data_IF_362327509334
#
_entry.id   IF_362327509334
#
_cell.length_a   1.000
_cell.length_b   1.000
_cell.length_c   1.000
_cell.angle_alpha   90.00
_cell.angle_beta   90.00
_cell.angle_gamma   90.00
#
_symmetry.space_group_name_H-M   'P 1'
#
loop_
_entity.id
_entity.type
_entity.pdbx_description
1 polymer ?
#
# COMPACT_ATOMS: atom_id res chain seq x y z
N UNK A 1 -43.37 71.27 5.30
CA UNK A 1 -42.86 70.56 4.91
C UNK A 1 -42.12 69.05 5.68
N UNK A 2 -42.73 68.41 5.90
CA UNK A 2 -42.23 67.01 6.77
C UNK A 2 -41.59 65.88 5.83
N UNK A 3 -40.38 65.91 5.76
CA UNK A 3 -39.39 64.71 5.09
C UNK A 3 -39.25 63.62 6.22
N UNK A 4 -40.18 62.64 5.95
CA UNK A 4 -39.95 61.51 6.55
C UNK A 4 -38.52 60.45 6.13
N UNK A 5 -37.79 60.72 7.17
CA UNK A 5 -36.76 59.70 7.04
C UNK A 5 -37.36 57.98 7.65
N UNK A 6 -37.38 57.40 6.56
CA UNK A 6 -37.39 55.71 6.46
C UNK A 6 -36.30 55.28 7.08
N UNK A 7 -36.13 54.95 8.33
CA UNK A 7 -35.01 53.78 8.94
C UNK A 7 -35.43 52.97 8.39
N UNK A 8 -34.65 52.50 7.29
CA UNK A 8 -34.24 50.77 7.03
C UNK A 8 -33.36 49.83 7.85
N UNK A 9 -34.37 49.47 8.59
CA UNK A 9 -33.44 48.74 9.02
C UNK A 9 -33.01 47.27 8.56
N UNK A 10 -31.51 47.39 8.82
CA UNK A 10 -30.71 46.31 8.28
C UNK A 10 -31.26 45.03 8.53
N UNK A 11 -32.18 44.31 8.51
CA UNK A 11 -31.89 42.89 8.78
C UNK A 11 -30.65 42.28 8.58
N UNK A 12 -29.67 42.04 9.84
CA UNK A 12 -28.72 40.98 10.17
C UNK A 12 -29.27 39.63 9.80
N UNK A 13 -28.91 39.03 8.59
CA UNK A 13 -29.50 37.73 8.40
C UNK A 13 -28.95 36.97 8.78
N UNK A 14 -29.18 36.70 9.97
CA UNK A 14 -28.85 35.42 10.95
C UNK A 14 -28.11 34.39 9.97
N UNK A 15 -27.11 33.98 10.00
CA UNK A 15 -26.75 32.83 9.16
C UNK A 15 -27.43 31.54 9.59
N UNK A 16 -28.40 30.96 8.71
CA UNK A 16 -29.05 29.44 9.09
C UNK A 16 -27.85 28.47 9.65
N UNK A 17 -28.22 27.94 10.58
CA UNK A 17 -27.61 27.43 11.75
C UNK A 17 -27.98 25.39 10.89
N UNK A 18 -26.71 24.84 11.62
CA UNK A 18 -27.44 23.52 11.10
C UNK A 18 -27.09 22.52 12.73
N UNK A 19 -27.75 21.53 13.56
CA UNK A 19 -27.45 20.96 14.48
C UNK A 19 -26.74 19.71 13.89
N UNK A 20 -25.59 19.48 14.88
CA UNK A 20 -24.93 18.16 14.76
C UNK A 20 -25.38 17.69 16.19
N UNK A 21 -26.05 16.01 16.32
CA UNK A 21 -26.50 15.14 16.97
C UNK A 21 -25.47 14.07 17.28
N UNK A 22 -24.86 13.67 18.49
CA UNK A 22 -23.70 13.38 18.67
C UNK A 22 -24.61 12.48 19.89
N UNK A 23 -24.24 11.03 19.14
CA UNK A 23 -25.41 9.76 19.64
C UNK A 23 -24.31 8.49 19.95
N UNK A 24 -24.33 7.52 20.98
CA UNK A 24 -23.67 6.66 21.47
C UNK A 24 -23.56 5.73 20.87
N UNK A 25 -23.24 5.02 20.93
CA UNK A 25 -23.01 3.69 19.66
C UNK A 25 -24.37 2.79 19.80
N UNK A 26 -25.21 3.06 20.94
CA UNK A 26 -26.78 2.35 20.34
C UNK A 26 -27.56 3.54 19.17
N UNK A 27 -26.65 4.19 18.73
CA UNK A 27 -27.10 4.54 17.85
C UNK A 27 -28.95 5.50 18.38
N UNK A 28 -29.00 5.79 19.33
CA UNK A 28 -30.43 6.31 19.79
C UNK A 28 -30.18 7.04 20.86
N UNK A 29 -29.24 6.71 21.99
CA UNK A 29 -28.74 7.80 22.90
C UNK A 29 -28.54 9.12 22.76
N UNK A 30 -28.70 10.07 22.72
CA UNK A 30 -27.92 11.63 22.58
C UNK A 30 -27.27 11.94 23.66
N UNK A 31 -26.11 12.10 23.41
CA UNK A 31 -24.92 12.44 23.72
C UNK A 31 -24.52 13.84 24.36
N UNK A 32 -24.81 14.63 22.99
CA UNK A 32 -24.80 16.14 22.55
C UNK A 32 -25.65 16.47 21.76
N UNK A 33 -26.07 17.86 21.62
CA UNK A 33 -25.76 18.43 20.58
C UNK A 33 -25.50 19.65 20.03
N UNK A 34 -24.80 20.11 18.81
CA UNK A 34 -24.31 21.17 18.66
C UNK A 34 -25.11 22.10 17.39
N UNK A 35 -24.89 23.46 17.78
CA UNK A 35 -25.45 24.79 16.57
C UNK A 35 -24.11 24.97 16.00
N UNK A 36 -24.06 24.77 14.91
CA UNK A 36 -23.20 25.27 14.03
C UNK A 36 -23.42 25.74 12.50
N UNK A 37 -23.22 27.07 12.41
CA UNK A 37 -23.15 27.58 11.32
C UNK A 37 -22.70 26.97 10.09
N UNK A 38 -23.86 27.37 9.24
CA UNK A 38 -23.98 26.41 7.79
C UNK A 38 -22.90 27.02 7.01
N UNK A 39 -22.06 25.99 6.92
CA UNK A 39 -20.48 25.91 6.49
C UNK A 39 -19.13 26.00 7.28
N UNK A 40 -19.73 26.31 8.34
CA UNK A 40 -18.57 25.87 9.52
C UNK A 40 -18.38 24.34 9.75
N UNK A 41 -17.14 23.77 10.60
CA UNK A 41 -17.15 22.65 11.18
C UNK A 41 -17.66 22.36 12.46
N UNK A 42 -18.03 21.61 12.71
CA UNK A 42 -18.17 20.48 14.02
C UNK A 42 -16.97 20.25 15.11
N UNK A 43 -17.79 20.72 16.26
CA UNK A 43 -15.82 20.41 17.04
C UNK A 43 -16.41 18.90 17.67
N UNK A 44 -15.38 18.47 17.70
CA UNK A 44 -14.69 16.91 18.22
C UNK A 44 -14.79 16.95 19.43
N UNK A 45 -15.03 16.17 20.49
CA UNK A 45 -15.15 16.08 21.62
C UNK A 45 -15.04 14.80 22.48
N UNK A 46 -14.30 14.29 23.31
CA UNK A 46 -14.14 13.01 23.32
C UNK A 46 -15.21 12.49 24.54
N UNK A 47 -16.46 11.94 24.68
CA UNK A 47 -17.01 11.50 25.33
C UNK A 47 -16.93 10.16 26.28
N UNK A 48 -17.09 10.25 27.57
CA UNK A 48 -16.46 8.67 28.90
C UNK A 48 -17.60 8.17 28.76
N UNK A 49 -17.21 6.71 29.36
CA UNK A 49 -18.33 5.81 29.23
C UNK A 49 -17.32 4.65 30.01
N UNK A 50 -18.16 4.43 31.47
CA UNK A 50 -17.61 3.22 31.87
C UNK A 50 -17.14 1.99 31.75
N UNK A 51 -16.14 1.70 31.65
CA UNK A 51 -15.75 0.10 31.13
C UNK A 51 -15.19 0.04 29.65
N UNK A 52 -15.46 1.23 29.11
CA UNK A 52 -15.01 1.55 27.64
C UNK A 52 -14.31 2.30 26.99
N UNK A 53 -13.51 2.33 26.08
CA UNK A 53 -12.34 2.88 25.12
C UNK A 53 -13.06 3.90 23.74
N UNK A 54 -13.18 4.93 24.23
CA UNK A 54 -13.70 5.51 22.83
C UNK A 54 -12.94 5.80 21.67
N UNK A 55 -13.12 5.06 20.53
CA UNK A 55 -12.21 4.82 19.65
C UNK A 55 -12.36 5.92 18.31
N UNK A 56 -13.30 6.90 18.54
CA UNK A 56 -14.05 7.60 17.28
C UNK A 56 -15.34 8.30 17.33
N UNK A 57 -15.43 9.42 16.90
CA UNK A 57 -16.58 9.52 16.02
C UNK A 57 -17.22 8.66 14.52
N UNK A 58 -18.16 8.42 14.18
CA UNK A 58 -18.30 7.47 12.98
C UNK A 58 -19.76 8.54 12.59
N UNK A 59 -19.71 8.49 10.69
CA UNK A 59 -20.74 9.05 10.13
C UNK A 59 -21.80 7.97 9.89
N UNK A 60 -21.74 7.14 10.10
CA UNK A 60 -23.23 5.85 10.14
C UNK A 60 -23.29 5.05 11.74
N UNK A 61 -24.47 4.55 12.01
CA UNK A 61 -24.26 3.44 12.90
C UNK A 61 -23.96 2.08 13.14
N UNK A 62 -23.81 1.71 11.62
CA UNK A 62 -22.79 0.74 10.93
C UNK A 62 -21.18 0.92 11.54
N UNK A 63 -20.40 1.96 11.94
CA UNK A 63 -19.68 2.41 11.76
C UNK A 63 -17.65 2.04 11.20
N UNK A 64 -18.73 1.57 10.12
CA UNK A 64 -17.73 1.49 8.79
C UNK A 64 -17.29 2.82 8.17
N UNK A 65 -17.24 4.08 8.79
CA UNK A 65 -16.37 5.27 8.13
C UNK A 65 -16.60 6.14 9.48
N UNK A 66 -14.89 6.65 9.36
CA UNK A 66 -15.06 7.90 10.89
C UNK A 66 -16.10 8.91 10.40
N UNK A 67 -15.95 9.54 10.97
CA UNK A 67 -16.68 11.05 10.54
C UNK A 67 -15.58 11.61 10.74
N UNK A 68 -15.50 12.95 9.51
CA UNK A 68 -14.21 13.92 9.04
C UNK A 68 -14.53 14.96 9.81
N UNK A 69 -14.27 15.35 10.88
CA UNK A 69 -14.13 17.04 11.39
C UNK A 69 -13.74 18.16 10.93
N UNK A 70 -13.03 17.45 9.73
CA UNK A 70 -12.41 19.27 8.88
C UNK A 70 -13.25 19.53 7.99
N UNK A 71 -14.70 18.82 7.32
CA UNK A 71 -15.43 18.92 6.75
C UNK A 71 -16.70 20.07 6.95
N UNK A 72 -17.19 20.89 6.32
CA UNK A 72 -18.39 21.83 6.33
C UNK A 72 -19.46 20.74 6.72
N UNK A 73 -20.22 21.29 7.72
CA UNK A 73 -21.51 21.36 7.77
C UNK A 73 -22.77 21.89 7.28
N UNK A 74 -23.02 21.28 6.01
CA UNK A 74 -24.08 21.74 5.65
C UNK A 74 -25.99 21.71 5.17
N UNK A 75 -26.03 20.50 6.34
CA UNK A 75 -27.08 19.80 6.98
C UNK A 75 -27.21 19.54 8.02
N UNK A 76 -28.38 19.38 8.47
CA UNK A 76 -28.21 18.64 10.07
C UNK A 76 -27.53 17.19 9.73
N UNK A 77 -26.72 17.19 10.74
CA UNK A 77 -25.70 15.93 10.82
C UNK A 77 -25.89 14.68 11.94
N UNK A 78 -26.04 13.82 11.81
CA UNK A 78 -25.55 12.94 13.27
C UNK A 78 -24.39 12.30 13.36
N UNK A 79 -23.56 11.93 14.35
CA UNK A 79 -22.69 11.16 14.70
C UNK A 79 -22.76 10.56 15.67
N UNK A 80 -22.02 9.07 15.21
CA UNK A 80 -22.21 8.34 16.47
C UNK A 80 -20.35 7.88 17.10
N UNK A 81 -20.51 7.58 18.35
CA UNK A 81 -19.43 7.60 18.73
C UNK A 81 -18.88 5.73 18.69
N UNK A 82 -17.98 5.47 18.66
CA UNK A 82 -17.01 3.96 18.96
C UNK A 82 -16.98 4.22 20.08
N UNK A 83 -17.45 2.67 20.86
CA UNK A 83 -16.66 2.33 21.96
C UNK A 83 -16.67 0.97 22.11
N UNK A 84 -15.25 0.68 22.55
CA UNK A 84 -15.38 -0.51 22.58
C UNK A 84 -14.04 -1.33 24.15
N UNK A 85 -14.26 -2.31 24.34
CA UNK A 85 -13.87 -2.64 25.63
C UNK A 85 -12.83 -3.44 24.86
N UNK A 86 -11.64 -3.22 25.81
CA UNK A 86 -10.37 -3.87 26.24
C UNK A 86 -10.30 -5.55 25.60
N UNK A 87 -10.01 -6.00 24.97
CA UNK A 87 -9.58 -7.44 24.53
C UNK A 87 -8.00 -7.18 23.80
N UNK A 88 -7.22 -8.38 24.77
CA UNK A 88 -5.96 -8.67 24.68
C UNK A 88 -5.67 -8.87 23.09
N UNK A 89 -5.02 -8.37 21.95
CA UNK A 89 -4.65 -8.88 20.47
C UNK A 89 -2.99 -9.60 20.62
N UNK A 90 -3.55 -11.34 20.55
CA UNK A 90 -2.88 -12.15 20.46
C UNK A 90 -2.18 -12.54 19.05
N UNK A 91 -2.35 -11.75 17.90
CA UNK A 91 -1.62 -11.61 16.83
C UNK A 91 -0.37 -10.73 16.58
N UNK A 92 -0.14 -11.24 15.67
CA UNK A 92 1.71 -10.79 14.59
C UNK A 92 1.17 -10.02 13.74
N UNK A 93 1.77 -8.51 13.53
CA UNK A 93 1.94 -7.95 12.75
C UNK A 93 3.16 -7.80 11.68
N UNK A 94 3.12 -7.74 10.30
CA UNK A 94 4.51 -7.48 9.77
C UNK A 94 4.15 -6.06 8.94
N UNK A 95 5.42 -5.48 8.03
CA UNK A 95 5.12 -4.52 7.06
C UNK A 95 5.22 -6.10 6.28
N UNK A 96 4.71 -6.16 4.60
CA UNK A 96 4.78 -6.52 3.48
C UNK A 96 4.47 -5.73 2.71
N UNK A 97 5.12 -5.70 0.96
CA UNK A 97 5.61 -4.56 0.20
C UNK A 97 6.62 -5.13 -0.74
N UNK A 98 6.60 -4.14 -1.65
CA UNK A 98 7.98 -3.66 -2.63
C UNK A 98 8.58 -2.06 -2.61
N UNK A 99 10.04 -2.56 -2.72
CA UNK A 99 10.14 -1.31 -2.93
C UNK A 99 12.08 -1.26 -2.97
N UNK A 100 12.44 -0.33 -2.63
CA UNK A 100 14.13 -0.23 -2.99
C UNK A 100 14.55 0.29 -1.77
N UNK A 101 13.76 0.38 -0.15
CA UNK A 101 14.42 0.24 0.54
C UNK A 101 14.51 -1.17 1.26
N UNK A 102 15.87 -1.61 2.01
CA UNK A 102 15.61 -2.91 2.38
C UNK A 102 14.98 -3.57 2.70
N UNK A 103 13.94 -3.08 3.89
CA UNK A 103 12.86 -3.85 4.37
C UNK A 103 12.21 -4.62 3.33
N UNK A 104 11.62 -3.91 2.74
CA UNK A 104 10.82 -3.68 1.75
C UNK A 104 11.43 -4.76 0.45
N UNK A 105 12.15 -4.30 -0.13
CA UNK A 105 13.13 -5.01 -1.10
C UNK A 105 13.32 -6.33 -0.55
N UNK A 106 13.82 -7.12 0.38
CA UNK A 106 13.77 -8.32 1.03
C UNK A 106 12.39 -8.82 1.28
N UNK A 107 11.74 -8.35 1.76
CA UNK A 107 9.72 -8.69 1.95
C UNK A 107 9.63 -8.79 0.70
N UNK A 108 9.53 -8.55 -0.50
CA UNK A 108 8.97 -8.96 -2.05
C UNK A 108 7.95 -8.98 -1.68
N UNK A 109 6.86 -8.61 -1.06
CA UNK A 109 5.07 -9.06 -0.95
C UNK A 109 5.00 -9.85 -0.20
N UNK A 110 5.75 -9.76 0.80
CA UNK A 110 5.68 -11.12 2.10
C UNK A 110 6.58 -12.19 1.09
N UNK A 111 7.33 -12.59 0.38
CA UNK A 111 8.19 -13.33 -0.21
C UNK A 111 9.22 -13.92 1.35
N UNK A 112 9.62 -12.84 1.93
CA UNK A 112 10.23 -12.75 3.30
C UNK A 112 9.78 -11.76 4.04
N UNK A 113 9.22 -12.65 5.93
CA UNK A 113 8.60 -12.41 6.76
C UNK A 113 9.46 -12.98 7.74
N UNK A 114 10.56 -11.61 7.76
CA UNK A 114 11.51 -12.06 9.18
C UNK A 114 11.36 -11.09 10.37
N UNK A 115 12.92 -11.02 11.19
CA UNK A 115 12.02 -10.03 12.61
C UNK A 115 12.41 -8.74 11.84
N UNK A 116 12.89 -7.98 10.96
CA UNK A 116 13.17 -6.67 10.22
C UNK A 116 11.46 -6.20 9.81
N UNK A 117 11.12 -7.27 9.36
CA UNK A 117 9.47 -6.68 8.82
C UNK A 117 8.64 -6.95 9.85
N UNK A 118 8.69 -7.68 11.24
CA UNK A 118 7.37 -8.13 12.32
C UNK A 118 7.41 -6.54 13.46
N UNK A 119 6.57 -5.94 12.67
CA UNK A 119 6.04 -5.24 14.35
C UNK A 119 6.16 -5.44 15.84
N UNK A 120 7.15 -4.72 16.34
CA UNK A 120 6.96 -5.36 18.11
C UNK A 120 5.83 -4.60 18.45
N UNK A 121 4.98 -5.91 19.18
CA UNK A 121 4.18 -5.43 20.27
C UNK A 121 4.25 -4.76 21.74
N UNK A 122 4.02 -3.85 22.20
CA UNK A 122 4.23 -3.00 23.34
C UNK A 122 3.72 -4.21 24.71
N UNK A 123 4.01 -3.83 25.82
CA UNK A 123 3.33 -4.96 26.94
C UNK A 123 2.36 -3.94 27.44
N UNK A 124 1.19 -3.85 27.43
CA UNK A 124 0.52 -3.50 27.83
C UNK A 124 -0.98 -4.20 28.51
N UNK A 125 -1.87 -3.65 29.83
CA UNK A 125 -3.10 -4.13 30.06
C UNK A 125 -4.06 -3.39 29.50
N UNK A 126 -4.00 -2.75 28.84
CA UNK A 126 -4.90 -1.83 28.81
C UNK A 126 -5.20 -1.18 26.60
N UNK A 127 -3.87 -1.76 25.74
CA UNK A 127 -3.83 -0.99 24.92
C UNK A 127 -3.37 -2.31 24.14
N UNK A 128 -3.59 -2.66 22.78
CA UNK A 128 -2.72 -3.43 21.72
C UNK A 128 -2.11 -2.39 21.30
N UNK A 129 -0.98 -1.84 21.16
CA UNK A 129 -0.12 -1.19 20.40
C UNK A 129 1.32 -1.73 19.44
N UNK A 130 1.30 -1.78 18.49
CA UNK A 130 2.69 -2.19 17.47
C UNK A 130 3.03 -1.06 16.84
N UNK A 131 4.65 -1.92 16.99
CA UNK A 131 5.31 -0.63 16.33
C UNK A 131 6.37 -1.10 15.39
N UNK A 132 6.89 -0.01 14.26
CA UNK A 132 7.85 -0.68 13.65
C UNK A 132 8.61 1.06 13.09
N UNK A 133 10.05 0.34 12.88
CA UNK A 133 10.83 2.01 12.83
C UNK A 133 11.52 1.27 11.25
N UNK A 134 11.56 2.34 10.06
CA UNK A 134 12.30 1.48 9.45
C UNK A 134 12.02 2.87 8.68
N UNK A 135 13.23 2.40 7.50
CA UNK A 135 13.76 3.36 6.11
C UNK A 135 12.61 3.02 4.89
N UNK A 136 11.96 4.02 4.13
CA UNK A 136 11.48 4.02 3.19
C UNK A 136 11.90 5.03 1.99
N UNK A 137 12.19 4.58 1.05
CA UNK A 137 12.62 4.72 -0.49
C UNK A 137 10.84 5.83 -1.07
N UNK A 138 11.05 6.80 -1.66
CA UNK A 138 10.03 6.94 -2.32
C UNK A 138 9.30 6.46 -3.38
N UNK A 139 8.73 6.29 -3.84
CA UNK A 139 7.52 4.57 -4.36
C UNK A 139 7.35 3.84 -4.10
N UNK A 140 8.00 3.60 -2.78
CA UNK A 140 8.27 2.14 -2.04
C UNK A 140 5.99 1.92 -1.36
N UNK A 141 6.03 0.66 -1.86
CA UNK A 141 4.68 0.08 -1.27
C UNK A 141 4.46 -0.88 -0.52
N UNK A 142 3.65 -0.85 0.52
CA UNK A 142 3.36 -1.60 1.74
C UNK A 142 1.92 -1.45 2.29
N UNK A 143 1.90 -2.63 2.98
CA UNK A 143 0.90 -3.20 3.98
C UNK A 143 1.10 -3.63 4.94
N UNK A 144 -0.11 -3.53 6.17
CA UNK A 144 0.71 -4.42 7.24
C UNK A 144 -0.17 -5.28 7.28
N UNK A 145 0.24 -6.75 7.08
CA UNK A 145 -0.16 -8.17 7.00
C UNK A 145 -0.45 -8.36 8.60
N UNK A 146 -1.42 -9.98 8.69
CA UNK A 146 -1.53 -10.27 9.99
C UNK A 146 -1.41 -11.54 10.29
N UNK A 147 -0.29 -12.58 10.91
CA UNK A 147 -0.38 -13.72 11.13
C UNK A 147 0.62 -14.36 10.03
N UNK A 148 1.31 -13.32 9.24
CA UNK A 148 2.28 -13.97 7.85
C UNK A 148 1.10 -14.04 6.97
N UNK A 149 -0.01 -13.56 7.30
CA UNK A 149 -0.76 -13.97 5.81
C UNK A 149 -1.59 -12.47 4.95
N UNK A 150 -2.43 -12.90 3.65
CA UNK A 150 -2.79 -12.02 3.26
C UNK A 150 -4.33 -11.96 3.25
N UNK A 151 -4.92 -13.08 4.45
CA UNK A 151 -6.25 -12.84 4.35
C UNK A 151 -7.04 -11.52 5.60
N UNK A 152 -6.10 -11.30 6.03
CA UNK A 152 -6.65 -10.36 6.75
C UNK A 152 -5.11 -8.73 6.76
N UNK A 153 -5.30 -8.00 6.29
CA UNK A 153 -3.91 -6.80 6.13
C UNK A 153 -4.91 -4.98 6.74
N UNK A 154 -3.67 -4.16 7.13
CA UNK A 154 -3.94 -2.81 7.18
C UNK A 154 -3.07 -2.12 6.71
N UNK A 155 -4.02 -1.73 5.07
CA UNK A 155 -3.35 -0.32 4.14
C UNK A 155 -3.87 0.85 4.35
N UNK A 156 -4.17 1.57 3.09
CA UNK A 156 -3.68 2.90 3.39
C UNK A 156 -5.08 3.52 4.08
N UNK A 157 -6.55 3.02 4.02
CA UNK A 157 -7.42 3.30 4.53
C UNK A 157 -7.51 3.69 6.43
N UNK A 158 -6.51 2.38 7.10
CA UNK A 158 -6.10 2.73 8.40
C UNK A 158 -5.49 3.86 8.73
N UNK A 159 -4.19 4.88 7.81
CA UNK A 159 -3.89 5.77 8.13
C UNK A 159 -5.03 7.04 9.13
N UNK A 160 -4.47 7.66 9.66
CA UNK A 160 -5.07 8.34 10.38
C UNK A 160 -4.45 9.73 10.50
N UNK A 161 -4.22 9.86 9.33
CA UNK A 161 -3.27 11.02 8.45
C UNK A 161 -2.32 10.85 7.24
N UNK A 162 -2.29 11.35 6.05
CA UNK A 162 -1.38 11.27 5.32
C UNK A 162 -0.73 12.64 4.93
N UNK A 163 -1.04 13.18 5.88
CA UNK A 163 -0.63 15.28 5.42
C UNK A 163 0.65 14.97 6.59
N UNK A 164 1.58 16.33 6.46
CA UNK A 164 2.55 16.67 7.60
C UNK A 164 2.86 18.35 6.93
N UNK A 165 2.84 18.93 7.80
CA UNK A 165 3.15 20.55 7.42
C UNK A 165 2.63 21.12 5.67
N UNK A 166 1.43 20.56 5.35
CA UNK A 166 0.77 20.75 4.27
C UNK A 166 1.45 20.50 3.02
N UNK A 167 2.06 18.90 3.60
CA UNK A 167 2.43 18.15 2.04
C UNK A 167 1.91 16.51 2.39
N UNK A 168 1.55 15.82 1.21
CA UNK A 168 1.57 14.10 1.33
C UNK A 168 2.82 13.71 1.66
N UNK A 169 2.78 12.76 2.51
CA UNK A 169 3.83 11.66 2.57
C UNK A 169 3.07 10.36 2.10
N UNK A 170 2.30 10.06 2.26
CA UNK A 170 1.66 8.57 1.54
C UNK A 170 0.59 9.04 0.74
N UNK A 171 0.63 8.25 -0.56
CA UNK A 171 -0.73 8.00 -1.24
C UNK A 171 -0.93 6.76 -1.56
N UNK A 172 -2.19 6.34 -1.87
CA UNK A 172 -3.21 5.49 -2.22
C UNK A 172 -3.01 4.96 -3.46
N UNK A 173 -2.14 3.84 -3.75
CA UNK A 173 -1.60 2.80 -5.02
C UNK A 173 -2.77 1.90 -5.40
N UNK A 174 -3.53 1.85 -4.77
CA UNK A 174 -4.38 0.89 -5.47
C UNK A 174 -4.53 -0.61 -4.43
N UNK A 175 -5.54 -1.20 -4.73
CA UNK A 175 -5.19 -2.84 -3.73
C UNK A 175 -5.16 -3.84 -5.05
N UNK A 176 -5.07 -4.96 -4.54
CA UNK A 176 -4.58 -6.20 -5.45
C UNK A 176 -6.22 -6.87 -5.23
N UNK A 177 -7.29 -6.72 -5.99
CA UNK A 177 -8.67 -7.11 -6.11
C UNK A 177 -9.30 -5.74 -5.06
N UNK A 178 -10.63 -5.16 -5.72
CA UNK A 178 -11.17 -3.85 -4.90
C UNK A 178 -11.84 -4.18 -3.73
N UNK A 179 -11.12 -4.34 -2.82
CA UNK A 179 -11.52 -4.79 -1.83
C UNK A 179 -11.52 -3.45 -0.99
N UNK A 180 -11.74 -2.30 -1.57
CA UNK A 180 -12.29 -0.81 -0.91
C UNK A 180 -10.68 -0.12 -0.63
N UNK A 181 -10.40 1.32 -0.35
CA UNK A 181 -9.19 1.74 0.50
C UNK A 181 -8.36 1.54 1.62
N UNK A 182 -9.29 0.90 2.46
CA UNK A 182 -9.19 0.33 3.37
C UNK A 182 -7.76 -0.47 3.33
N UNK A 183 -7.74 -1.63 2.87
CA UNK A 183 -7.09 -3.10 2.21
C UNK A 183 -5.96 -2.33 0.79
N UNK A 184 -6.00 -1.14 0.58
CA UNK A 184 -5.16 -0.70 -0.66
C UNK A 184 -3.73 -0.50 -0.17
N UNK A 185 -2.80 -0.15 -0.98
CA UNK A 185 -1.55 -0.34 -0.68
C UNK A 185 -1.24 0.85 -0.18
N UNK A 186 -0.12 1.28 0.70
CA UNK A 186 0.73 2.50 1.02
C UNK A 186 1.42 2.56 0.51
N UNK A 187 1.85 4.04 -0.40
CA UNK A 187 2.49 4.57 -1.22
C UNK A 187 3.78 5.61 -0.57
N UNK A 188 4.73 5.47 -0.57
CA UNK A 188 6.10 6.39 -0.01
C UNK A 188 5.59 7.45 -0.55
N UNK A 189 5.17 8.90 -0.54
CA UNK A 189 5.60 9.75 -1.28
C UNK A 189 7.01 10.60 -0.89
N UNK A 190 7.63 10.41 0.31
CA UNK A 190 8.89 11.39 0.95
C UNK A 190 9.56 10.36 1.31
N UNK A 191 10.89 10.11 0.93
CA UNK A 191 11.98 9.16 1.23
C UNK A 191 12.24 9.81 2.60
N UNK A 192 12.35 8.22 3.41
CA UNK A 192 13.24 8.80 5.16
C UNK A 192 12.91 7.27 5.87
N UNK A 193 13.39 8.07 7.41
CA UNK A 193 12.78 7.16 7.96
C UNK A 193 11.75 7.24 8.97
N UNK A 194 11.05 6.68 9.31
CA UNK A 194 9.43 6.45 9.76
C UNK A 194 9.13 5.52 10.65
N UNK A 195 8.54 6.23 12.10
CA UNK A 195 7.93 5.06 12.84
C UNK A 195 6.68 4.86 12.79
N UNK A 196 6.25 3.71 12.43
CA UNK A 196 4.69 3.10 12.69
C UNK A 196 3.79 2.84 13.72
N UNK A 197 3.03 2.99 13.98
CA UNK A 197 2.19 2.51 15.04
C UNK A 197 0.83 1.96 14.92
N UNK A 198 0.95 1.07 14.75
CA UNK A 198 -1.08 0.36 14.56
C UNK A 198 -1.10 0.22 15.69
N UNK A 199 -2.69 0.37 16.36
CA UNK A 199 -3.54 0.31 17.65
C UNK A 199 -4.43 -0.51 17.23
N UNK A 200 -4.77 -1.68 17.44
CA UNK A 200 -5.70 -2.56 17.62
C UNK A 200 -6.88 -2.76 18.37
N UNK A 201 -8.16 -2.98 17.94
CA UNK A 201 -9.56 -3.39 18.92
C UNK A 201 -9.74 -4.84 18.18
N UNK A 202 -8.82 -6.05 18.49
CA UNK A 202 -10.21 -7.08 18.41
C UNK A 202 -11.04 -7.12 18.92
N UNK A 203 -11.95 -7.89 17.71
CA UNK A 203 -13.45 -8.04 18.83
C UNK A 203 -14.30 -8.28 17.47
N UNK A 204 -15.59 -7.97 17.28
CA UNK A 204 -16.80 -9.12 16.39
C UNK A 204 -16.24 -8.02 14.82
N UNK A 205 -16.08 -8.69 13.83
CA UNK A 205 -15.93 -8.57 12.55
C UNK A 205 -17.12 -7.61 11.80
N UNK A 206 -17.06 -6.49 11.40
CA UNK A 206 -17.48 -5.68 10.61
C UNK A 206 -17.12 -5.64 9.21
N UNK A 207 -18.39 -5.51 8.57
CA UNK A 207 -18.14 -5.38 6.74
C UNK A 207 -18.60 -4.28 6.14
N UNK A 208 -18.03 -4.04 5.03
CA UNK A 208 -18.77 -2.58 4.27
C UNK A 208 -19.53 -3.17 2.98
N UNK A 209 -20.71 -3.40 3.67
CA UNK A 209 -21.57 -3.58 3.31
C UNK A 209 -21.91 -2.89 2.13
N UNK A 210 -21.91 -1.70 1.81
CA UNK A 210 -22.10 -0.59 1.11
C UNK A 210 -21.40 -0.73 -0.23
N UNK A 211 -19.77 -1.54 -0.05
CA UNK A 211 -19.32 -0.95 -1.14
C UNK A 211 -19.78 -1.78 -2.27
N UNK A 212 -19.72 -1.28 -3.59
CA UNK A 212 -20.31 -1.94 -4.92
C UNK A 212 -20.01 -2.95 -4.99
N UNK A 213 -18.50 -3.02 -4.51
CA UNK A 213 -17.84 -4.96 -5.25
C UNK A 213 -18.39 -5.86 -4.00
N UNK A 214 -18.88 -5.66 -2.90
CA UNK A 214 -19.67 -6.50 -1.96
C UNK A 214 -20.35 -7.62 -2.55
N UNK A 215 -20.41 -8.80 -1.60
CA UNK A 215 -21.13 -10.44 -2.10
C UNK A 215 -20.94 -10.68 -0.93
N UNK A 216 -22.21 -11.70 -0.50
CA UNK A 216 -21.56 -12.44 0.81
C UNK A 216 -20.66 -13.51 0.55
N UNK A 217 -20.24 -14.30 -0.63
CA UNK A 217 -20.03 -14.75 -0.85
C UNK A 217 -17.87 -13.99 -0.89
N UNK A 218 -17.78 -13.20 -0.78
CA UNK A 218 -16.54 -12.23 -0.94
C UNK A 218 -16.58 -11.71 0.20
N UNK A 219 -17.19 -11.25 1.40
CA UNK A 219 -17.54 -10.55 2.41
C UNK A 219 -16.06 -10.45 3.59
N UNK A 220 -15.31 -11.61 3.41
CA UNK A 220 -14.11 -11.66 4.34
C UNK A 220 -13.34 -10.26 3.54
N UNK A 221 -13.03 -10.41 2.42
CA UNK A 221 -12.58 -9.30 1.68
C UNK A 221 -12.54 -7.74 2.08
N UNK A 222 -13.99 -7.68 2.92
CA UNK A 222 -14.33 -6.22 2.93
C UNK A 222 -14.68 -6.13 4.70
N UNK A 223 -14.09 -6.87 5.26
CA UNK A 223 -14.05 -6.78 6.89
C UNK A 223 -13.34 -5.63 7.19
N UNK A 224 -13.56 -4.55 8.15
CA UNK A 224 -13.09 -3.48 7.58
C UNK A 224 -11.81 -2.73 9.04
N UNK A 225 -12.12 -4.04 9.94
CA UNK A 225 -11.71 -3.67 11.58
C UNK A 225 -11.89 -2.12 11.87
N UNK A 226 -13.05 -1.27 11.87
CA UNK A 226 -13.16 0.38 11.52
C UNK A 226 -12.30 0.90 13.10
N UNK A 227 -11.91 0.07 14.18
CA UNK A 227 -11.68 0.86 15.43
C UNK A 227 -9.50 0.75 14.77
N UNK A 228 -9.22 -0.11 14.28
CA UNK A 228 -8.21 -0.03 13.86
C UNK A 228 -7.27 1.19 13.34
N UNK A 229 -6.33 1.26 13.92
CA UNK A 229 -5.70 2.81 13.30
C UNK A 229 -3.93 2.65 13.40
N UNK A 230 -3.74 3.64 12.17
CA UNK A 230 -2.59 2.99 11.81
C UNK A 230 -1.84 4.86 12.28
N UNK A 231 -1.04 5.16 13.16
CA UNK A 231 -0.27 6.38 13.18
C UNK A 231 1.03 6.21 12.59
N UNK A 232 1.89 7.50 12.59
CA UNK A 232 3.43 7.65 12.02
C UNK A 232 3.78 9.09 12.19
N UNK A 233 5.24 8.46 12.68
CA UNK A 233 6.09 10.21 12.45
C UNK A 233 6.99 10.08 11.86
N UNK A 234 7.68 10.74 10.98
CA UNK A 234 8.98 11.43 10.40
C UNK A 234 9.58 11.39 10.69
N UNK A 235 10.81 10.60 10.85
CA UNK A 235 12.13 10.85 11.91
C UNK A 235 13.27 11.58 11.39
N UNK A 236 13.02 12.32 10.46
CA UNK A 236 13.95 12.72 9.10
C UNK A 236 14.45 11.92 7.61
N UNK A 237 15.47 12.70 7.10
CA UNK A 237 15.94 12.01 5.76
C UNK A 237 16.68 10.78 6.75
N UNK A 238 16.72 9.37 5.61
CA UNK A 238 17.76 8.70 6.25
C UNK A 238 19.06 8.71 5.16
N UNK A 239 20.23 7.98 5.37
CA UNK A 239 21.15 7.28 4.48
C UNK A 239 20.88 6.01 3.36
N UNK A 240 20.00 5.33 3.98
CA UNK A 240 19.56 3.98 3.65
C UNK A 240 17.91 4.55 2.59
N UNK A 241 17.42 5.48 2.71
CA UNK A 241 16.52 5.53 1.90
C UNK A 241 16.63 6.36 0.55
N UNK A 242 16.49 5.84 -0.76
CA UNK A 242 17.00 5.94 -1.76
C UNK A 242 17.93 6.02 -2.36
N UNK A 243 18.55 4.65 -1.62
CA UNK A 243 19.94 4.45 -2.25
C UNK A 243 19.90 3.81 -3.53
N UNK A 244 21.32 4.54 -4.46
CA UNK A 244 21.74 3.80 -5.98
C UNK A 244 21.02 2.52 -6.06
N UNK A 245 19.84 2.16 -7.00
CA UNK A 245 19.15 0.50 -7.64
C UNK A 245 20.33 -0.01 -8.52
N UNK A 246 20.44 -1.44 -8.69
CA UNK A 246 21.38 -1.83 -9.26
C UNK A 246 20.20 -3.31 -9.64
N UNK A 247 20.32 -3.24 -11.03
CA UNK A 247 19.53 -4.22 -11.36
C UNK A 247 20.43 -5.12 -12.06
N UNK A 248 20.23 -6.49 -12.23
CA UNK A 248 21.29 -7.88 -12.96
C UNK A 248 20.28 -8.78 -12.97
N UNK A 249 20.79 -9.21 -14.44
CA UNK A 249 19.65 -10.31 -14.92
C UNK A 249 20.10 -11.20 -15.39
N UNK A 250 19.99 -12.27 -15.29
CA UNK A 250 20.16 -13.87 -15.47
C UNK A 250 18.96 -14.89 -16.47
N UNK A 251 19.68 -15.61 -17.00
CA UNK A 251 18.49 -16.32 -17.98
C UNK A 251 18.35 -17.89 -16.71
N UNK A 252 17.62 -18.46 -16.95
CA UNK A 252 17.00 -19.60 -16.18
C UNK A 252 15.55 -20.02 -17.57
N UNK A 253 16.28 -21.63 -17.67
CA UNK A 253 15.22 -22.39 -18.45
C UNK A 253 15.10 -24.06 -18.20
N UNK A 254 14.55 -24.29 -19.02
CA UNK A 254 14.55 -26.54 -18.71
C UNK A 254 15.92 -26.44 -18.49
N UNK A 255 17.34 -26.31 -19.21
CA UNK A 255 17.96 -26.98 -19.34
C UNK A 255 19.08 -26.18 -18.15
N UNK A 256 19.01 -25.29 -18.52
CA UNK A 256 20.24 -23.98 -18.14
C UNK A 256 20.58 -24.03 -16.72
N UNK A 257 18.87 -24.04 -15.79
CA UNK A 257 18.64 -23.90 -14.41
C UNK A 257 17.69 -24.69 -13.84
N UNK A 258 17.09 -25.80 -14.87
CA UNK A 258 16.03 -26.56 -14.07
C UNK A 258 14.55 -25.66 -14.45
N UNK A 259 14.27 -24.50 -14.42
CA UNK A 259 13.31 -23.18 -14.11
C UNK A 259 13.73 -22.91 -12.52
N UNK A 260 14.91 -23.13 -11.73
CA UNK A 260 14.95 -22.81 -10.73
C UNK A 260 15.65 -21.50 -10.98
N UNK A 261 15.48 -20.31 -10.20
CA UNK A 261 16.12 -19.01 -9.77
C UNK A 261 17.72 -19.76 -10.10
N UNK A 262 18.73 -19.26 -10.75
CA UNK A 262 20.22 -19.12 -10.18
C UNK A 262 20.80 -18.08 -10.49
N UNK A 263 21.48 -17.58 -9.53
CA UNK A 263 21.84 -16.31 -9.94
C UNK A 263 23.42 -16.36 -9.16
N UNK A 264 24.29 -16.82 -10.47
CA UNK A 264 25.77 -17.30 -10.55
C UNK A 264 25.96 -16.21 -12.26
N UNK A 265 27.64 -16.38 -11.68
CA UNK A 265 28.37 -15.41 -13.42
C UNK A 265 27.36 -16.30 -14.09
N UNK A 266 27.94 -17.71 -14.48
CA UNK A 266 27.64 -17.92 -15.68
C UNK A 266 26.60 -17.66 -16.12
N UNK A 267 25.50 -17.52 -15.60
CA UNK A 267 23.85 -17.44 -15.69
C UNK A 267 23.81 -15.80 -15.61
N UNK A 268 24.46 -15.01 -15.65
CA UNK A 268 24.40 -13.72 -15.55
C UNK A 268 24.63 -12.97 -16.80
N UNK A 269 24.12 -11.47 -17.06
CA UNK A 269 24.81 -10.63 -18.06
C UNK A 269 25.77 -9.67 -17.06
N UNK A 270 26.16 -9.48 -18.69
CA UNK A 270 27.78 -8.34 -18.12
C UNK A 270 26.98 -7.24 -18.14
N UNK A 271 26.74 -6.13 -17.50
CA UNK A 271 26.31 -4.66 -18.17
C UNK A 271 27.69 -3.98 -18.75
N UNK A 272 27.16 -3.36 -19.45
CA UNK A 272 27.83 -2.40 -20.10
C UNK A 272 28.07 -1.00 -20.70
N UNK A 273 27.77 0.01 -20.07
CA UNK A 273 27.56 1.41 -20.73
C UNK A 273 25.67 1.37 -20.63
N UNK A 274 25.32 0.81 -19.85
CA UNK A 274 23.46 0.70 -19.61
C UNK A 274 23.37 -0.59 -20.49
N UNK A 275 23.96 -1.25 -21.06
CA UNK A 275 23.51 -1.97 -22.07
C UNK A 275 23.73 -3.58 -21.26
N UNK A 276 22.98 -4.48 -21.27
CA UNK A 276 23.46 -6.07 -20.85
C UNK A 276 23.58 -6.89 -21.84
N UNK A 277 24.53 -7.46 -21.64
CA UNK A 277 24.86 -8.48 -22.63
C UNK A 277 25.70 -10.25 -22.09
N UNK A 278 24.74 -11.27 -22.66
CA UNK A 278 25.02 -12.55 -22.42
C UNK A 278 25.04 -13.16 -23.80
N UNK A 279 26.79 -14.29 -23.65
CA UNK A 279 26.99 -15.02 -24.06
C UNK A 279 26.55 -16.46 -24.07
N UNK A 280 25.75 -17.30 -24.57
CA UNK A 280 25.35 -18.58 -23.64
C UNK A 280 25.43 -20.04 -25.01
N UNK A 281 25.86 -21.24 -25.28
CA UNK A 281 25.45 -22.03 -25.76
C UNK A 281 24.38 -22.68 -25.71
N UNK A 282 23.19 -22.66 -26.84
CA UNK A 282 22.06 -23.63 -26.25
C UNK A 282 21.59 -24.60 -27.74
N UNK A 283 20.98 -25.80 -27.21
CA UNK A 283 20.54 -26.60 -28.39
C UNK A 283 19.13 -26.12 -28.99
N UNK A 284 18.72 -26.46 -29.80
CA UNK A 284 17.74 -26.62 -30.47
C UNK A 284 16.06 -26.72 -29.80
N UNK A 285 15.45 -26.11 -29.61
CA UNK A 285 14.52 -26.68 -28.46
C UNK A 285 14.40 -26.36 -27.30
N UNK A 286 15.91 -25.80 -26.45
CA UNK A 286 16.06 -25.40 -25.43
C UNK A 286 14.82 -24.23 -25.22
N UNK A 287 14.40 -24.16 -24.08
CA UNK A 287 13.38 -23.05 -23.28
C UNK A 287 13.49 -22.46 -22.40
N UNK A 288 13.57 -20.83 -22.82
CA UNK A 288 14.25 -20.31 -21.22
C UNK A 288 13.32 -18.94 -21.60
N UNK A 289 13.75 -17.88 -20.56
CA UNK A 289 13.53 -16.55 -20.31
C UNK A 289 14.63 -15.89 -19.22
N UNK A 290 14.30 -14.88 -18.92
CA UNK A 290 15.32 -14.10 -18.00
C UNK A 290 14.60 -13.51 -17.37
N UNK A 291 15.27 -13.48 -15.96
CA UNK A 291 15.02 -13.08 -14.67
C UNK A 291 16.18 -11.29 -14.16
N UNK A 292 15.43 -11.24 -13.02
CA UNK A 292 15.95 -9.81 -12.51
C UNK A 292 16.48 -9.97 -10.78
N UNK A 293 17.79 -9.45 -10.65
CA UNK A 293 17.81 -9.34 -9.45
C UNK A 293 18.24 -7.78 -9.14
N UNK A 294 17.46 -7.66 -8.24
CA UNK A 294 17.53 -5.86 -7.21
C UNK A 294 18.61 -6.01 -6.28
N UNK A 295 19.83 -5.36 -6.26
CA UNK A 295 20.30 -4.66 -5.46
C UNK A 295 20.39 -3.25 -5.09
N UNK A 296 19.95 -3.29 -3.34
CA UNK A 296 20.49 -1.42 -3.03
C UNK A 296 21.36 -2.21 -1.74
N UNK A 297 22.22 -0.85 -1.52
CA UNK A 297 23.06 -1.61 -0.58
C UNK A 297 23.49 -2.62 -0.60
N UNK A 298 23.82 -3.55 0.64
CA UNK A 298 24.08 -4.92 0.98
C UNK A 298 22.54 -5.62 1.21
N UNK A 299 21.58 -5.16 0.77
CA UNK A 299 20.44 -6.30 0.17
C UNK A 299 20.20 -6.32 -1.28
N UNK A 300 20.07 -7.73 -1.44
CA UNK A 300 19.45 -8.33 -2.59
C UNK A 300 18.40 -8.82 -2.61
N UNK A 301 17.20 -9.26 -3.52
CA UNK A 301 15.71 -9.60 -3.70
C UNK A 301 15.52 -10.22 -5.10
N UNK A 302 15.04 -10.85 -5.67
CA UNK A 302 14.65 -11.32 -6.64
C UNK A 302 13.59 -10.08 -7.37
N UNK A 303 14.28 -9.53 -8.59
CA UNK A 303 13.17 -8.72 -9.28
C UNK A 303 11.96 -9.36 -10.23
N UNK A 304 11.22 -7.75 -10.06
CA UNK A 304 9.60 -8.33 -10.71
C UNK A 304 9.80 -8.33 -11.80
N UNK A 305 10.81 -7.78 -12.55
CA UNK A 305 11.04 -7.26 -14.30
C UNK A 305 11.57 -9.01 -14.81
N UNK A 306 11.02 -9.05 -15.88
CA UNK A 306 11.33 -10.51 -16.91
C UNK A 306 11.25 -9.95 -17.70
N UNK A 307 12.60 -10.94 -18.56
CA UNK A 307 12.89 -10.75 -20.40
C UNK A 307 11.99 -11.57 -20.82
N UNK A 308 11.23 -11.72 -21.73
CA UNK A 308 10.67 -12.54 -22.47
C UNK A 308 10.75 -12.51 -24.04
N UNK A 309 9.87 -13.20 -24.60
CA UNK A 309 9.74 -13.19 -26.27
C UNK A 309 9.42 -11.80 -26.80
N UNK A 310 8.22 -11.75 -25.77
CA UNK A 310 7.72 -10.49 -26.33
C UNK A 310 8.49 -8.88 -26.00
N UNK A 311 9.70 -9.05 -25.42
CA UNK A 311 10.30 -7.67 -25.36
C UNK A 311 11.30 -7.80 -27.04
N UNK A 312 11.09 -8.54 -27.55
CA UNK A 312 12.19 -8.70 -28.87
C UNK A 312 11.18 -7.41 -29.75
N UNK A 313 11.81 -6.45 -30.43
CA UNK A 313 11.30 -5.15 -30.79
C UNK A 313 10.35 -5.87 -32.02
N UNK A 314 9.60 -4.75 -32.11
CA UNK A 314 8.76 -4.99 -33.47
C UNK A 314 9.40 -4.78 -34.95
N UNK A 315 9.40 -5.60 -35.89
CA UNK A 315 10.31 -5.56 -36.92
C UNK A 315 11.18 -6.21 -36.92
N UNK A 316 12.17 -6.39 -35.73
CA UNK A 316 13.14 -7.26 -35.59
C UNK A 316 13.11 -8.92 -35.80
N UNK A 317 12.94 -9.28 -37.81
CA UNK A 317 12.51 -10.15 -37.96
C UNK A 317 13.94 -11.16 -37.84
N UNK A 318 15.64 -10.33 -37.69
CA UNK A 318 16.85 -11.27 -37.75
C UNK A 318 16.20 -11.92 -36.12
N UNK A 319 16.43 -10.74 -35.35
CA UNK A 319 16.35 -11.82 -33.83
C UNK A 319 15.17 -12.74 -33.68
N UNK A 320 13.99 -12.79 -34.46
CA UNK A 320 12.76 -13.61 -34.50
C UNK A 320 13.15 -14.49 -35.43
N UNK A 321 14.24 -14.60 -35.83
CA UNK A 321 14.82 -16.31 -37.03
C UNK A 321 15.23 -17.00 -35.65
N UNK A 322 16.03 -16.51 -34.76
CA UNK A 322 16.74 -17.11 -33.71
C UNK A 322 16.04 -18.02 -32.88
N UNK A 323 14.74 -17.49 -32.88
CA UNK A 323 13.85 -18.12 -31.29
C UNK A 323 12.48 -17.79 -31.57
N UNK A 324 11.91 -18.95 -31.11
CA UNK A 324 10.17 -19.12 -31.40
C UNK A 324 9.59 -18.75 -30.21
N UNK A 325 8.00 -18.42 -29.85
CA UNK A 325 7.78 -18.17 -28.52
C UNK A 325 7.40 -19.64 -27.77
N UNK A 326 7.25 -19.72 -27.02
CA UNK A 326 7.18 -20.82 -25.78
C UNK A 326 5.86 -20.69 -24.94
N UNK A 327 6.05 -21.53 -24.18
CA UNK A 327 4.46 -21.11 -23.35
C UNK A 327 5.37 -20.00 -22.38
N UNK A 328 3.70 -19.19 -21.59
CA UNK A 328 3.60 -18.35 -21.37
C UNK A 328 4.76 -17.05 -21.32
N UNK A 329 5.26 -16.75 -22.82
CA UNK A 329 5.55 -15.53 -23.41
C UNK A 329 7.02 -16.41 -23.43
N UNK A 330 7.68 -17.45 -22.96
CA UNK A 330 9.01 -17.84 -23.21
C UNK A 330 10.13 -17.72 -24.17
N UNK A 331 11.47 -18.11 -24.53
CA UNK A 331 11.85 -18.42 -25.68
C UNK A 331 11.73 -19.72 -25.73
N UNK A 332 12.29 -20.18 -27.29
CA UNK A 332 12.30 -21.41 -27.32
C UNK A 332 13.63 -21.08 -28.79
N UNK A 333 14.72 -21.50 -28.47
CA UNK A 333 15.70 -21.33 -29.03
C UNK A 333 15.63 -22.23 -30.34
N UNK A 334 15.63 -21.50 -31.42
CA UNK A 334 14.79 -22.29 -33.20
C UNK A 334 16.11 -23.39 -33.77
N UNK A 335 17.77 -23.20 -32.95
CA UNK A 335 18.87 -24.13 -33.82
C UNK A 335 19.71 -23.72 -32.63
N UNK A 336 20.70 -24.67 -32.86
CA UNK A 336 21.66 -25.06 -31.72
C UNK A 336 22.90 -23.88 -32.49
N UNK A 337 23.53 -23.50 -31.56
CA UNK A 337 24.59 -22.23 -31.42
C UNK A 337 25.09 -21.76 -30.18
N UNK A 338 25.88 -20.88 -30.45
CA UNK A 338 26.39 -19.90 -29.53
C UNK A 338 25.18 -18.20 -29.45
N UNK A 339 24.20 -18.53 -28.68
CA UNK A 339 23.67 -17.29 -28.36
C UNK A 339 24.24 -16.18 -28.23
N UNK A 340 24.16 -14.57 -28.54
CA UNK A 340 24.53 -13.22 -28.34
C UNK A 340 22.66 -12.96 -27.75
N UNK A 341 22.73 -12.51 -26.68
CA UNK A 341 21.95 -11.42 -26.14
C UNK A 341 21.66 -9.97 -25.92
N UNK A 342 21.36 -9.17 -26.38
CA UNK A 342 21.43 -7.97 -25.56
C UNK A 342 20.36 -7.18 -25.59
N UNK A 343 20.47 -6.64 -24.00
CA UNK A 343 18.96 -6.05 -23.51
C UNK A 343 19.43 -4.34 -23.53
N UNK A 344 18.24 -3.70 -23.84
CA UNK A 344 18.73 -2.72 -23.22
C UNK A 344 17.47 -1.94 -22.64
N UNK A 345 17.26 -2.25 -21.03
CA UNK A 345 16.43 -2.13 -19.95
C UNK A 345 15.51 -0.38 -19.82
N UNK A 346 16.29 0.25 -20.54
CA UNK A 346 15.78 1.54 -21.01
C UNK A 346 14.69 1.62 -21.79
N UNK A 347 14.99 1.01 -23.45
CA UNK A 347 13.76 0.64 -24.03
C UNK A 347 13.17 -0.56 -23.96
N UNK A 348 13.27 -1.50 -23.07
CA UNK A 348 12.90 -2.74 -22.67
C UNK A 348 12.94 -3.86 -23.87
N UNK A 349 13.97 -3.79 -24.82
CA UNK A 349 14.35 -4.22 -26.32
C UNK A 349 15.36 -5.24 -25.90
N UNK A 350 14.55 -6.97 -26.28
CA UNK A 350 16.06 -7.61 -26.43
C UNK A 350 15.99 -7.52 -27.83
N UNK A 351 17.55 -7.87 -28.60
CA UNK A 351 17.77 -8.23 -29.56
C UNK A 351 18.78 -10.09 -29.34
N UNK A 352 18.54 -10.79 -30.12
CA UNK A 352 18.95 -12.16 -30.13
C UNK A 352 19.76 -12.44 -31.44
N UNK A 353 21.65 -12.81 -31.31
CA UNK A 353 22.10 -13.27 -32.43
C UNK A 353 22.83 -14.49 -32.14
N UNK A 354 23.01 -15.45 -33.21
CA UNK A 354 23.63 -16.72 -33.09
C UNK A 354 25.01 -16.34 -33.81
N UNK A 355 26.33 -17.36 -33.21
CA UNK A 355 27.36 -17.25 -34.02
C UNK A 355 27.19 -19.06 -34.35
#
# INVERSE_FOLDING_TARGET
DAIGATEEMAQTGQAAACVVTYYDSDGKTVLQTEEVEKGACAKEYTPEKDGSIFVGWFATPQMSHKFDFSQAVTEDTSVFAGFVTYVEDTREFAIVGSGTSPVLLESNWGAVIGDAQKMTKEESDSENVYTITLDLSEGDQFQFAMDSSWGDQRGYGYLDTIELDGMDYFENSGSLGDTGVKHSNIKCAVAGNYTFTLTTYPGEDTYETDNANYTEENREAFNINPYDTITWTYNGASENAGGDVQTDYYIKGAIVTGWEDVYSDETKFTEQDGTYTLKIDLTEGDEFMFTSMVTVGDTSSAGTEYIRYTNIGGGDDASLSHVTEGGGENLIAAESGTYVFTYDPAEQVLTVDVE
#
